data_IF_926220027211
#
_entry.id   IF_926220027211
#
_cell.length_a   1.000
_cell.length_b   1.000
_cell.length_c   1.000
_cell.angle_alpha   90.00
_cell.angle_beta   90.00
_cell.angle_gamma   90.00
#
_symmetry.space_group_name_H-M   'P 1'
#
loop_
_entity.id
_entity.type
_entity.pdbx_description
1 polymer ?
#
# COMPACT_ATOMS: atom_id res chain seq x y z
N UNK A 1 -24.66 -1.13 -0.57
CA UNK A 1 -23.89 -0.06 0.41
C UNK A 1 -22.96 0.95 -0.42
N UNK A 2 -23.29 2.50 -1.06
CA UNK A 2 -22.67 3.37 -2.14
C UNK A 2 -21.43 2.87 -1.36
N UNK A 3 -20.09 2.92 -1.87
CA UNK A 3 -18.92 2.87 -2.11
C UNK A 3 -18.95 4.49 -2.03
N UNK A 4 -18.18 5.11 -1.17
CA UNK A 4 -17.39 6.51 -0.80
C UNK A 4 -15.89 6.39 -1.21
N UNK A 5 -15.48 7.17 -2.18
CA UNK A 5 -14.29 7.17 -2.48
C UNK A 5 -13.72 8.52 -1.95
N UNK A 6 -12.01 8.74 -2.12
CA UNK A 6 -11.39 9.94 -1.96
C UNK A 6 -12.50 11.50 -3.03
N UNK A 7 -12.80 11.13 -4.42
CA UNK A 7 -13.01 11.91 -5.25
C UNK A 7 -15.07 12.05 -4.38
N UNK A 8 -15.62 11.31 -3.96
CA UNK A 8 -16.81 11.28 -4.19
C UNK A 8 -16.88 12.40 -2.47
N UNK A 9 -16.27 12.03 -2.16
CA UNK A 9 -15.58 13.10 -0.14
C UNK A 9 -15.23 14.52 -0.94
N UNK A 10 -14.68 14.43 -1.45
CA UNK A 10 -14.29 15.31 -1.73
C UNK A 10 -15.37 16.27 -2.74
N UNK A 11 -15.78 15.95 -3.69
CA UNK A 11 -16.59 16.62 -3.81
C UNK A 11 -18.22 17.15 -3.19
N UNK A 12 -18.44 16.36 -2.27
CA UNK A 12 -19.57 16.56 -0.73
C UNK A 12 -19.08 17.85 -0.17
N UNK A 13 -17.45 18.44 -0.18
CA UNK A 13 -17.43 19.38 0.61
C UNK A 13 -16.66 19.61 1.85
N UNK A 14 -16.70 18.40 2.47
CA UNK A 14 -16.77 18.46 3.64
C UNK A 14 -14.86 17.97 4.23
N UNK A 15 -14.22 18.09 3.12
CA UNK A 15 -12.59 18.16 3.53
C UNK A 15 -11.98 19.94 3.00
N UNK A 16 -11.12 19.82 4.02
CA UNK A 16 -10.75 21.23 4.17
C UNK A 16 -9.56 21.08 2.81
N UNK A 17 -9.00 22.17 2.02
CA UNK A 17 -8.17 22.17 1.02
C UNK A 17 -6.59 21.80 1.86
N UNK A 18 -6.23 20.99 0.89
CA UNK A 18 -5.29 20.18 1.06
C UNK A 18 -5.06 19.12 2.39
N UNK A 19 -5.99 18.51 2.92
CA UNK A 19 -6.22 17.38 3.28
C UNK A 19 -6.53 16.29 2.50
N UNK A 20 -6.37 15.14 2.97
CA UNK A 20 -6.27 13.76 2.44
C UNK A 20 -6.90 13.13 3.80
N UNK A 21 -7.97 12.17 3.10
CA UNK A 21 -8.83 11.62 4.23
C UNK A 21 -8.03 10.01 4.56
N UNK A 22 -7.62 9.43 5.46
CA UNK A 22 -7.17 8.01 6.05
C UNK A 22 -8.68 7.22 5.63
N UNK A 23 -8.21 6.27 4.68
CA UNK A 23 -9.42 5.56 4.94
C UNK A 23 -9.37 4.97 6.29
N UNK A 24 -10.80 4.29 6.33
CA UNK A 24 -11.30 4.04 7.85
C UNK A 24 -11.13 2.64 8.08
N UNK A 25 -10.40 2.51 9.24
CA UNK A 25 -9.66 1.04 9.54
C UNK A 25 -8.55 0.81 8.82
N UNK A 26 -7.53 1.71 8.26
CA UNK A 26 -6.74 0.77 7.44
C UNK A 26 -5.48 1.03 8.35
N UNK A 27 -5.13 1.48 9.23
CA UNK A 27 -3.88 1.25 10.49
C UNK A 27 -4.73 -0.06 10.96
N UNK A 28 -5.84 0.18 11.30
CA UNK A 28 -6.57 -1.02 12.42
C UNK A 28 -6.65 -2.66 11.78
N UNK A 29 -7.14 -2.46 10.23
CA UNK A 29 -7.14 -3.71 9.70
C UNK A 29 -6.06 -4.79 9.47
N UNK A 30 -4.77 -4.17 9.75
CA UNK A 30 -3.51 -4.57 9.78
C UNK A 30 -3.07 -4.59 8.35
N UNK A 31 -2.82 -3.93 7.48
CA UNK A 31 -2.35 -3.56 6.45
C UNK A 31 -1.70 -3.44 6.48
N UNK A 32 -0.59 -2.69 7.13
CA UNK A 32 0.77 -1.78 7.85
C UNK A 32 1.81 -3.42 7.54
N UNK A 33 1.23 -4.38 7.91
CA UNK A 33 1.96 -5.59 8.27
C UNK A 33 1.56 -6.86 6.76
N UNK A 34 0.78 -6.51 6.26
CA UNK A 34 0.37 -7.11 5.02
C UNK A 34 0.92 -6.58 3.70
N UNK A 35 1.04 -5.74 3.54
CA UNK A 35 1.63 -5.05 2.43
C UNK A 35 2.75 -3.99 2.40
N UNK A 36 3.84 -4.00 1.43
CA UNK A 36 5.07 -3.88 1.60
C UNK A 36 4.43 -1.98 1.48
N UNK A 37 5.98 -1.46 2.52
CA UNK A 37 5.66 -0.01 2.49
C UNK A 37 5.01 0.72 1.58
N UNK A 38 6.44 0.29 0.70
CA UNK A 38 5.94 1.17 -0.65
C UNK A 38 4.43 1.25 -1.30
N UNK A 39 3.55 0.29 -1.54
CA UNK A 39 2.36 0.00 -1.98
C UNK A 39 1.63 0.95 -1.03
N UNK A 40 1.92 0.75 0.26
CA UNK A 40 1.39 1.79 1.14
C UNK A 40 1.67 3.52 0.77
N UNK A 41 2.86 3.41 0.64
CA UNK A 41 3.32 4.95 0.19
C UNK A 41 2.20 5.79 -1.04
N UNK A 42 1.98 4.52 -2.24
CA UNK A 42 1.54 4.90 -3.49
C UNK A 42 0.21 4.86 -3.01
N UNK A 43 0.03 4.48 -2.53
CA UNK A 43 -1.65 4.34 -2.01
C UNK A 43 -2.13 5.67 -1.55
N UNK A 44 -1.61 6.25 -1.03
CA UNK A 44 -1.59 7.86 -0.27
C UNK A 44 -1.72 8.66 -1.60
N UNK A 45 -0.49 8.68 -2.72
CA UNK A 45 -0.05 9.49 -3.81
C UNK A 45 -1.39 9.29 -4.41
N UNK A 46 -1.34 7.66 -5.23
CA UNK A 46 -2.81 7.47 -5.88
C UNK A 46 -4.14 8.51 -5.32
N UNK A 47 -4.58 8.59 -4.07
CA UNK A 47 -5.13 9.42 -3.47
C UNK A 47 -4.94 10.51 -3.85
N UNK A 48 -3.95 11.30 -3.56
CA UNK A 48 -3.42 12.67 -3.92
C UNK A 48 -3.97 12.99 -5.53
N UNK A 49 -3.42 12.87 -6.60
CA UNK A 49 -3.67 12.35 -7.65
C UNK A 49 -4.66 12.23 -8.23
N UNK A 50 -5.31 11.77 -7.67
CA UNK A 50 -7.16 10.96 -8.08
C UNK A 50 -7.42 12.81 -7.31
N UNK A 51 -7.41 13.29 -6.48
CA UNK A 51 -7.86 14.19 -6.00
C UNK A 51 -7.57 15.41 -6.71
N UNK A 52 -6.47 15.64 -7.79
CA UNK A 52 -5.94 16.67 -9.10
C UNK A 52 -6.71 16.12 -10.51
N UNK A 53 -6.96 15.28 -10.27
CA UNK A 53 -7.85 15.05 -11.36
C UNK A 53 -6.95 14.34 -12.56
N UNK A 54 -5.85 13.66 -12.34
CA UNK A 54 -5.09 13.15 -13.13
C UNK A 54 -6.41 11.52 -13.96
N UNK A 55 -5.77 11.10 -14.51
CA UNK A 55 -6.15 9.92 -15.47
C UNK A 55 -4.79 9.06 -14.61
N UNK A 56 -5.38 7.62 -15.06
CA UNK A 56 -4.58 6.97 -14.88
C UNK A 56 -3.03 6.46 -15.03
N UNK A 57 -2.94 6.65 -16.26
CA UNK A 57 -1.23 6.81 -16.76
C UNK A 57 -0.66 8.23 -16.14
N UNK A 58 -1.22 9.08 -16.32
CA UNK A 58 -0.53 10.35 -15.07
C UNK A 58 -0.31 10.57 -14.17
N UNK A 59 -1.13 9.68 -13.40
CA UNK A 59 -1.27 9.17 -12.16
C UNK A 59 0.42 8.58 -11.83
N UNK A 60 -0.17 7.44 -12.72
CA UNK A 60 1.48 6.52 -12.80
C UNK A 60 2.97 7.43 -12.72
N UNK A 61 2.98 7.95 -13.90
CA UNK A 61 3.88 8.89 -14.14
C UNK A 61 4.12 10.13 -13.53
N UNK A 62 3.20 10.61 -12.37
CA UNK A 62 3.30 11.78 -11.60
C UNK A 62 3.99 10.93 -10.47
N UNK A 63 4.07 9.59 -10.21
CA UNK A 63 4.16 9.22 -9.27
C UNK A 63 6.25 8.51 -9.35
N UNK A 64 5.94 7.68 -10.90
CA UNK A 64 7.26 7.98 -11.55
C UNK A 64 8.25 9.07 -11.12
N UNK A 65 8.05 10.06 -11.71
CA UNK A 65 8.67 11.26 -11.99
C UNK A 65 8.77 11.80 -10.54
N UNK A 66 8.16 11.20 -9.56
CA UNK A 66 8.54 11.45 -7.94
C UNK A 66 10.13 10.68 -7.47
N UNK A 67 9.84 9.29 -7.72
CA UNK A 67 10.11 8.70 -6.64
C UNK A 67 11.72 7.90 -7.21
N UNK A 68 11.07 7.89 -8.64
CA UNK A 68 12.43 6.74 -9.29
C UNK A 68 13.87 7.59 -9.28
N UNK A 69 13.53 9.63 -9.67
CA UNK A 69 15.06 10.96 -9.66
C UNK A 69 15.55 10.77 -7.88
N UNK A 70 14.65 10.63 -7.13
CA UNK A 70 14.99 10.90 -5.81
C UNK A 70 15.99 9.76 -5.35
N UNK A 71 15.54 8.21 -5.33
CA UNK A 71 16.10 6.90 -5.53
C UNK A 71 17.19 6.78 -5.81
N UNK A 72 17.34 6.77 -7.23
CA UNK A 72 18.67 7.50 -7.80
C UNK A 72 19.56 8.42 -7.02
N UNK A 73 19.30 9.46 -6.80
CA UNK A 73 19.94 10.43 -6.27
C UNK A 73 20.33 9.87 -4.83
N UNK A 74 19.94 8.94 -3.79
CA UNK A 74 20.01 8.38 -3.02
C UNK A 74 20.81 7.45 -2.94
N UNK A 75 21.27 6.87 -4.10
CA UNK A 75 21.74 5.71 -4.55
C UNK A 75 21.04 4.60 -3.65
N UNK A 76 19.87 4.88 -3.48
CA UNK A 76 18.38 3.85 -2.38
C UNK A 76 17.56 2.68 -3.90
N UNK A 77 17.18 1.80 -3.38
CA UNK A 77 16.30 1.04 -4.26
C UNK A 77 14.57 1.48 -4.00
N UNK A 78 13.75 1.64 -4.85
CA UNK A 78 12.90 1.88 -4.35
C UNK A 78 11.71 0.84 -3.88
N UNK A 79 12.62 -0.46 -4.03
CA UNK A 79 11.59 -1.64 -3.75
C UNK A 79 12.77 -2.26 -3.59
N UNK A 80 12.23 -3.33 -2.47
CA UNK A 80 12.86 -4.28 -1.60
C UNK A 80 13.67 -5.54 -2.55
N UNK A 81 15.31 -5.51 -2.56
CA UNK A 81 15.57 -6.83 -3.06
C UNK A 81 16.19 -8.03 -2.51
N UNK A 82 15.36 -9.09 -2.49
CA UNK A 82 15.59 -10.09 -1.70
C UNK A 82 16.91 -10.45 -2.43
N UNK A 83 17.59 -10.23 -3.21
CA UNK A 83 19.11 -11.09 -3.88
C UNK A 83 20.40 -9.84 -3.32
N UNK A 84 19.70 -9.07 -2.90
CA UNK A 84 20.89 -8.40 -2.23
C UNK A 84 21.43 -9.08 -0.60
N UNK A 85 22.60 -9.40 -0.59
CA UNK A 85 23.36 -9.85 0.08
C UNK A 85 24.01 -9.63 1.50
N UNK A 86 23.24 -9.87 2.75
CA UNK A 86 24.23 -9.65 3.59
C UNK A 86 25.55 -9.27 3.91
N UNK A 87 26.40 -9.81 3.22
CA UNK A 87 27.70 -9.15 2.82
C UNK A 87 28.01 -7.94 2.33
N UNK A 88 26.89 -7.62 1.36
CA UNK A 88 27.22 -6.29 0.41
C UNK A 88 26.92 -5.61 1.59
N UNK A 89 26.64 -5.05 2.44
CA UNK A 89 26.25 -4.41 3.56
C UNK A 89 27.52 -4.07 4.36
N UNK A 90 27.74 -3.17 4.39
CA UNK A 90 29.03 -2.14 5.09
C UNK A 90 28.66 -1.86 6.60
N UNK A 91 29.09 -2.37 7.34
CA UNK A 91 28.75 -1.28 8.93
C UNK A 91 28.02 -2.55 9.50
N UNK A 92 28.25 -2.78 10.88
CA UNK A 92 27.41 -3.97 11.92
C UNK A 92 25.78 -3.30 11.74
N UNK A 93 25.87 -2.04 12.58
CA UNK A 93 24.28 -1.42 12.65
C UNK A 93 23.66 -1.85 11.31
N UNK A 94 24.22 -1.16 9.81
CA UNK A 94 23.29 -1.41 8.59
C UNK A 94 23.19 -2.50 8.91
N UNK A 95 23.86 -3.95 8.58
CA UNK A 95 23.46 -5.43 8.83
C UNK A 95 22.48 -5.50 9.47
N UNK A 96 22.42 -4.95 11.03
CA UNK A 96 21.14 -5.96 12.09
C UNK A 96 20.03 -4.90 11.26
N UNK A 97 19.48 -3.66 11.05
CA UNK A 97 18.55 -3.30 10.45
C UNK A 97 18.13 -3.76 9.15
N UNK A 98 18.91 -3.85 8.01
CA UNK A 98 19.04 -4.62 6.77
C UNK A 98 18.45 -6.41 7.54
N UNK A 99 18.79 -7.46 8.06
CA UNK A 99 18.12 -8.18 8.70
C UNK A 99 16.81 -8.09 9.11
N UNK A 100 16.41 -7.11 10.09
CA UNK A 100 15.22 -7.10 10.27
C UNK A 100 14.07 -6.38 9.41
N UNK A 101 14.64 -5.55 8.11
CA UNK A 101 14.09 -5.09 7.23
C UNK A 101 13.84 -6.67 6.26
N UNK A 102 14.57 -7.43 5.81
CA UNK A 102 14.30 -8.75 5.27
C UNK A 102 14.04 -9.51 5.99
N UNK A 103 14.03 -9.58 7.37
CA UNK A 103 12.66 -10.98 8.14
C UNK A 103 11.33 -10.17 7.48
N UNK A 104 11.11 -9.39 8.23
CA UNK A 104 9.71 -8.38 7.82
C UNK A 104 9.44 -8.52 6.29
N UNK A 105 10.12 -8.04 5.31
CA UNK A 105 9.75 -8.53 3.65
C UNK A 105 9.75 -9.40 3.39
N UNK A 106 10.63 -10.81 3.75
CA UNK A 106 10.00 -12.12 3.79
C UNK A 106 8.62 -12.19 4.36
N UNK A 107 8.37 -12.05 5.60
CA UNK A 107 6.84 -12.48 5.72
C UNK A 107 5.86 -12.01 5.58
N UNK A 108 6.13 -10.50 5.18
CA UNK A 108 4.74 -10.06 4.02
C UNK A 108 4.87 -10.72 2.68
N UNK A 109 6.15 -10.92 1.90
CA UNK A 109 6.39 -11.39 0.76
C UNK A 109 5.43 -12.75 0.99
N UNK A 110 5.41 -13.87 2.10
CA UNK A 110 5.33 -15.35 2.07
C UNK A 110 3.37 -15.07 2.13
N UNK A 111 2.82 -14.06 2.89
CA UNK A 111 1.77 -14.11 3.26
C UNK A 111 1.35 -13.38 2.24
N UNK A 112 1.55 -12.24 0.69
CA UNK A 112 0.99 -11.93 0.03
C UNK A 112 0.81 -13.31 -1.08
N UNK A 113 2.06 -13.94 -1.06
CA UNK A 113 2.24 -15.54 -2.30
C UNK A 113 1.38 -16.37 -2.37
N UNK A 114 1.19 -16.58 -0.04
CA UNK A 114 -0.11 -17.61 0.16
C UNK A 114 -1.37 -17.31 -0.23
N UNK A 115 -1.61 -15.78 -0.15
CA UNK A 115 -3.30 -15.47 -0.59
C UNK A 115 -3.17 -15.53 -1.67
N UNK A 116 -2.24 -15.64 -3.03
CA UNK A 116 -2.52 -15.29 -4.68
C UNK A 116 -2.08 -14.46 -4.67
N UNK A 117 -1.55 -13.90 -4.39
CA UNK A 117 -0.97 -12.74 -4.97
C UNK A 117 0.74 -12.48 -5.01
N UNK A 118 1.16 -11.70 -5.98
CA UNK A 118 2.75 -11.28 -6.00
C UNK A 118 3.10 -10.26 -5.23
N UNK A 119 4.66 -10.42 -4.71
CA UNK A 119 5.06 -9.09 -4.20
C UNK A 119 5.65 -7.93 -4.83
N UNK A 120 5.03 -6.84 -5.20
CA UNK A 120 5.03 -6.10 -5.95
C UNK A 120 6.86 -5.09 -6.65
N UNK A 121 6.53 -5.50 -7.48
CA UNK A 121 8.53 -5.47 -7.87
C UNK A 121 8.79 -3.63 -8.34
N UNK A 122 7.34 -2.92 -9.34
CA UNK A 122 7.32 -1.55 -9.63
C UNK A 122 5.86 -0.77 -8.97
N UNK A 123 5.78 0.26 -9.12
CA UNK A 123 5.17 1.36 -9.01
C UNK A 123 3.25 0.70 -9.91
N UNK A 124 3.32 0.58 -11.06
CA UNK A 124 2.29 -0.42 -11.11
C UNK A 124 2.08 -1.46 -10.84
N UNK A 125 3.03 -2.67 -10.47
CA UNK A 125 2.57 -3.75 -9.46
C UNK A 125 1.82 -3.00 -8.47
N UNK A 126 2.37 -2.06 -7.74
CA UNK A 126 1.58 -1.87 -6.50
C UNK A 126 0.31 -1.34 -6.23
N UNK A 127 0.10 -0.48 -7.81
CA UNK A 127 -1.05 0.31 -8.04
C UNK A 127 -1.83 -1.23 -7.90
N UNK A 128 -1.83 -2.06 -9.10
CA UNK A 128 -2.35 -3.59 -9.32
C UNK A 128 -3.10 -4.23 -8.13
N UNK A 129 -1.74 -4.23 -7.03
CA UNK A 129 -2.12 -4.94 -6.09
C UNK A 129 -3.33 -4.18 -5.37
N UNK A 130 -3.26 -3.08 -5.18
CA UNK A 130 -4.21 -2.07 -4.49
C UNK A 130 -5.56 -1.85 -5.12
N UNK A 131 -5.64 -2.48 -6.66
CA UNK A 131 -6.74 -2.68 -7.08
C UNK A 131 -7.50 -3.44 -6.73
N UNK A 132 -6.69 -4.88 -7.17
CA UNK A 132 -6.71 -6.49 -6.71
C UNK A 132 -7.64 -6.62 -4.68
N UNK A 133 -6.97 -5.63 -4.38
CA UNK A 133 -7.66 -5.52 -2.71
C UNK A 133 -8.99 -5.00 -2.49
N UNK A 134 -8.89 -4.13 -3.57
CA UNK A 134 -10.29 -2.96 -3.50
C UNK A 134 -10.24 -1.86 -2.86
N UNK A 135 -8.81 -1.43 -2.87
CA UNK A 135 -8.88 -0.21 -2.29
C UNK A 135 -8.23 0.85 -3.39
N UNK A 136 -8.15 0.57 -4.27
CA UNK A 136 -7.98 1.61 -5.55
C UNK A 136 -8.86 0.92 -6.77
N UNK A 137 -9.81 1.66 -7.16
CA UNK A 137 -10.95 2.00 -8.05
C UNK A 137 -10.57 2.13 -8.99
N UNK A 138 -10.53 1.92 -10.07
CA UNK A 138 -10.17 2.21 -11.82
C UNK A 138 -11.70 2.27 -12.42
N UNK A 139 -12.32 2.98 -12.78
CA UNK A 139 -13.02 3.82 -13.76
C UNK A 139 -13.24 4.85 -15.08
N UNK A 140 -13.61 4.70 -16.01
CA UNK A 140 -13.98 5.13 -17.31
C UNK A 140 -14.34 6.50 -17.32
N UNK A 141 -14.38 7.27 -17.41
CA UNK A 141 -14.85 8.58 -17.93
C UNK A 141 -14.45 9.70 -19.30
N UNK A 142 -15.27 9.57 -20.23
CA UNK A 142 -14.96 10.10 -21.55
C UNK A 142 -13.95 8.95 -22.24
N UNK A 143 -13.98 7.94 -22.31
CA UNK A 143 -12.95 6.89 -22.88
C UNK A 143 -11.84 6.95 -22.14
N UNK A 144 -11.44 7.73 -20.84
CA UNK A 144 -10.00 8.07 -20.05
C UNK A 144 -10.39 6.96 -18.64
N UNK A 145 -9.28 6.20 -18.58
CA UNK A 145 -9.07 5.70 -17.44
C UNK A 145 -8.58 6.62 -16.35
N UNK A 146 -9.36 6.30 -14.99
CA UNK A 146 -9.01 7.25 -13.69
C UNK A 146 -9.10 6.17 -12.78
N UNK A 147 -7.80 6.58 -11.97
CA UNK A 147 -8.05 5.75 -10.18
C UNK A 147 -8.91 7.10 -9.18
N UNK A 148 -9.54 6.27 -8.57
CA UNK A 148 -9.91 6.36 -6.76
C UNK A 148 -9.36 5.72 -5.84
N UNK A 149 -9.62 5.91 -4.72
CA UNK A 149 -8.93 5.32 -3.51
C UNK A 149 -10.23 5.47 -2.91
N UNK A 150 -10.75 4.04 -2.38
CA UNK A 150 -11.49 3.53 -1.44
C UNK A 150 -11.65 4.21 0.09
N UNK A 151 -12.60 4.90 0.48
CA UNK A 151 -12.37 5.59 1.76
C UNK A 151 -13.33 4.65 2.74
N UNK A 152 -14.72 4.65 2.11
CA UNK A 152 -15.76 3.60 2.94
C UNK A 152 -16.43 2.93 2.35
N UNK A 153 -16.68 1.48 2.45
CA UNK A 153 -16.09 0.84 3.62
C UNK A 153 -15.08 0.36 3.13
N UNK A 154 -13.54 0.98 3.79
CA UNK A 154 -12.77 0.10 3.32
C UNK A 154 -11.99 -1.52 3.27
N UNK A 155 -11.32 -1.78 2.59
CA UNK A 155 -11.59 -3.19 2.98
C UNK A 155 -10.87 -4.21 4.09
N UNK A 156 -11.39 -4.80 4.19
CA UNK A 156 -10.69 -5.54 5.66
C UNK A 156 -9.72 -6.67 5.23
N UNK A 157 -8.54 -6.80 5.54
CA UNK A 157 -7.60 -7.66 5.17
C UNK A 157 -8.34 -8.97 5.59
N UNK A 158 -8.85 -9.41 6.08
CA UNK A 158 -9.67 -11.16 6.45
C UNK A 158 -10.07 -11.37 5.69
N UNK A 159 -10.70 -10.36 4.12
CA UNK A 159 -11.43 -11.00 3.14
C UNK A 159 -10.55 -11.59 2.06
N UNK A 160 -8.60 -11.36 2.02
CA UNK A 160 -8.02 -11.23 1.26
C UNK A 160 -6.58 -12.00 2.00
N UNK A 161 -6.94 -12.27 3.35
CA UNK A 161 -6.08 -13.34 3.23
C UNK A 161 -6.50 -14.93 3.39
N UNK A 162 -5.75 -15.80 2.49
CA UNK A 162 -5.80 -17.66 2.35
C UNK A 162 -4.95 -18.06 3.52
N UNK A 163 -5.38 -19.48 3.97
CA UNK A 163 -4.06 -20.18 4.52
C UNK A 163 -4.01 -20.05 6.66
N UNK A 164 -3.50 -20.76 7.11
CA UNK A 164 -3.38 -20.94 8.31
C UNK A 164 -2.73 -19.39 8.70
N UNK A 165 -2.12 -18.33 8.02
CA UNK A 165 -1.96 -17.44 8.23
C UNK A 165 -3.29 -16.26 9.07
N UNK A 166 -4.33 -16.31 8.87
CA UNK A 166 -5.34 -16.15 9.20
C UNK A 166 -5.49 -16.30 10.49
N UNK A 167 -5.20 -17.55 11.12
CA UNK A 167 -5.65 -17.71 12.46
C UNK A 167 -4.59 -17.00 13.62
N UNK A 168 -3.11 -16.58 12.69
CA UNK A 168 -2.00 -16.01 13.20
C UNK A 168 -2.19 -14.78 13.67
N UNK A 169 -2.67 -14.21 12.59
CA UNK A 169 -3.04 -12.95 12.50
C UNK A 169 -4.31 -12.33 13.13
N UNK A 170 -5.44 -13.26 13.13
CA UNK A 170 -6.14 -13.58 14.30
C UNK A 170 -5.93 -13.31 15.45
N UNK A 171 -5.46 -14.44 16.06
CA UNK A 171 -4.51 -13.89 17.51
C UNK A 171 -3.22 -12.83 17.90
N UNK A 172 -2.84 -12.67 16.65
CA UNK A 172 -2.05 -11.25 17.21
C UNK A 172 -2.94 -9.99 16.83
N UNK A 173 -4.20 -9.78 16.77
CA UNK A 173 -4.68 -8.81 16.64
C UNK A 173 -5.48 -8.55 17.94
N UNK A 174 -6.00 -9.80 18.11
CA UNK A 174 -7.15 -9.67 19.34
C UNK A 174 -6.56 -9.54 20.56
N UNK A 175 -5.35 -10.14 20.26
CA UNK A 175 -4.38 -9.94 21.91
C UNK A 175 -3.62 -8.48 22.00
N UNK A 176 -4.36 -7.75 21.21
CA UNK A 176 -3.81 -6.05 21.06
C UNK A 176 -5.32 -5.03 21.38
N UNK A 177 -6.47 -5.59 21.02
CA UNK A 177 -7.96 -5.30 21.45
C UNK A 177 -8.07 -5.64 22.96
N UNK A 178 -7.61 -6.69 23.86
CA UNK A 178 -8.01 -7.15 24.80
C UNK A 178 -7.33 -6.07 25.53
N UNK A 179 -5.72 -5.68 25.55
CA UNK A 179 -4.83 -5.21 25.86
C UNK A 179 -5.05 -3.38 25.73
N UNK A 180 -6.23 -2.84 25.03
CA UNK A 180 -6.73 -1.30 25.25
C UNK A 180 -7.76 -1.21 26.12
N UNK A 181 -8.17 -2.25 26.51
CA UNK A 181 -9.35 -2.05 27.66
C UNK A 181 -9.02 -2.68 29.48
#
# INVERSE_FOLDING_TARGET
>A
MLVQTARTLKASGHLPKGTVPIPNGFMHNGWGAFLPPTAIVFLVEVMNYAYEGLDAEGTIKAIEDYHYPLAKKKNDQLFFNFSQGVDDIRGKKKRELFLEELESETERKKVLEQSGYYYPQTIRECIELGEKLGMIQRFKKEGTDYYDVTINPFPHIKHYLKGDEVERWRSAFNESEDAIH
#
